data_IF_401491976733
#
_entry.id   IF_401491976733
#
_cell.length_a   1.000
_cell.length_b   1.000
_cell.length_c   1.000
_cell.angle_alpha   90.00
_cell.angle_beta   90.00
_cell.angle_gamma   90.00
#
_symmetry.space_group_name_H-M   'P 1'
#
loop_
_entity.id
_entity.type
_entity.pdbx_description
1 polymer ?
#
# COMPACT_ATOMS: atom_id res chain seq x y z
N UNK A 1 -0.91 16.43 -4.33
CA UNK A 1 -0.46 16.95 -3.03
C UNK A 1 0.55 15.86 -2.38
N UNK A 2 2.09 15.80 -2.43
CA UNK A 2 2.53 14.30 -2.49
C UNK A 2 2.61 13.86 -4.37
N UNK A 3 3.87 13.81 -4.86
CA UNK A 3 4.23 12.64 -6.10
C UNK A 3 4.59 11.34 -4.93
N UNK A 4 5.01 10.38 -6.00
CA UNK A 4 5.55 8.91 -5.29
C UNK A 4 6.82 8.43 -4.65
N UNK A 5 7.53 9.46 -5.02
CA UNK A 5 9.07 9.54 -4.10
C UNK A 5 8.55 10.40 -3.14
N UNK A 6 7.95 11.36 -2.83
CA UNK A 6 7.38 12.06 -1.65
C UNK A 6 6.50 11.46 -0.31
N UNK A 7 5.80 10.37 -1.05
CA UNK A 7 5.04 9.14 -0.77
C UNK A 7 5.44 8.35 0.23
N UNK A 8 6.87 8.17 -0.87
CA UNK A 8 7.89 7.27 -0.62
C UNK A 8 8.37 7.31 0.88
N UNK A 9 9.28 8.89 0.92
CA UNK A 9 9.71 8.84 2.24
C UNK A 9 9.02 9.44 3.24
N UNK A 10 7.91 9.61 2.60
CA UNK A 10 6.89 9.68 4.01
C UNK A 10 6.63 8.40 4.98
N UNK A 11 5.98 7.39 3.76
CA UNK A 11 5.90 6.23 4.30
C UNK A 11 7.14 5.28 5.24
N UNK A 12 8.54 6.14 4.40
CA UNK A 12 10.13 5.40 5.02
C UNK A 12 10.25 6.02 6.55
N UNK A 13 9.87 7.03 6.75
CA UNK A 13 10.23 7.92 7.97
C UNK A 13 9.73 7.17 8.89
N UNK A 14 7.97 6.13 8.95
CA UNK A 14 7.39 5.44 9.81
C UNK A 14 8.35 4.62 10.96
N UNK A 15 8.29 4.42 11.78
CA UNK A 15 8.98 3.68 13.04
C UNK A 15 9.31 2.45 12.53
N UNK A 16 8.12 1.50 12.02
CA UNK A 16 7.54 0.85 12.19
C UNK A 16 8.57 -0.14 10.22
N UNK A 17 8.59 1.01 9.72
CA UNK A 17 8.80 0.49 8.25
C UNK A 17 10.25 1.00 8.24
N UNK A 18 10.82 -0.57 8.17
CA UNK A 18 12.20 -1.07 7.46
C UNK A 18 12.84 -0.26 6.15
N UNK A 19 11.96 -0.74 5.20
CA UNK A 19 12.24 0.18 4.05
C UNK A 19 10.72 -0.12 3.05
N UNK A 20 10.77 1.34 2.38
CA UNK A 20 9.60 1.65 1.47
C UNK A 20 10.32 1.76 -0.29
N UNK A 21 9.49 1.06 -1.01
CA UNK A 21 9.68 0.89 -2.35
C UNK A 21 8.68 1.75 -2.99
N UNK A 22 9.35 2.70 -4.45
CA UNK A 22 8.09 2.76 -5.39
C UNK A 22 7.77 1.35 -6.30
N UNK A 23 6.60 1.39 -6.71
CA UNK A 23 6.32 0.08 -7.19
C UNK A 23 6.77 0.22 -8.87
N UNK A 24 6.10 -0.87 -9.66
CA UNK A 24 6.48 -0.59 -11.04
C UNK A 24 5.40 -0.13 -11.85
N UNK A 25 5.22 0.53 -12.43
CA UNK A 25 4.02 1.33 -13.14
C UNK A 25 3.59 0.02 -14.25
N UNK A 26 4.02 -0.72 -14.93
CA UNK A 26 3.84 -1.54 -15.92
C UNK A 26 3.39 -3.16 -15.31
N UNK A 27 4.43 -3.44 -14.25
CA UNK A 27 4.15 -5.26 -13.41
C UNK A 27 4.41 -4.52 -12.04
N UNK A 28 3.01 -4.59 -11.27
CA UNK A 28 2.54 -4.53 -9.74
C UNK A 28 3.46 -5.88 -9.29
N UNK A 29 3.87 -6.85 -10.03
CA UNK A 29 4.46 -8.37 -9.11
C UNK A 29 5.94 -8.03 -9.23
N UNK A 30 6.51 -7.67 -10.38
CA UNK A 30 7.72 -7.21 -9.75
C UNK A 30 8.59 -6.76 -8.86
N UNK A 31 7.54 -5.96 -7.74
CA UNK A 31 8.31 -5.55 -6.42
C UNK A 31 8.44 -6.57 -5.40
N UNK A 32 7.54 -7.95 -5.59
CA UNK A 32 7.27 -8.65 -4.82
C UNK A 32 8.17 -10.14 -5.32
N UNK A 33 9.10 -9.74 -6.61
CA UNK A 33 9.82 -11.14 -7.22
C UNK A 33 11.34 -10.09 -6.73
N UNK A 34 11.46 -8.82 -6.79
CA UNK A 34 12.66 -8.09 -6.02
C UNK A 34 12.89 -8.52 -4.59
N UNK A 35 11.75 -8.53 -3.37
CA UNK A 35 12.14 -8.33 -2.76
C UNK A 35 12.00 -9.67 -1.68
N UNK A 36 11.18 -10.62 -2.64
CA UNK A 36 10.70 -12.46 -2.23
C UNK A 36 10.37 -12.15 -1.07
N UNK A 37 8.96 -11.59 -0.17
CA UNK A 37 8.79 -11.32 0.97
C UNK A 37 8.37 -13.31 1.13
N UNK A 38 7.92 -13.48 2.31
CA UNK A 38 7.71 -14.56 2.89
C UNK A 38 6.26 -14.40 3.48
N UNK A 39 5.34 -12.93 3.52
CA UNK A 39 4.26 -12.81 4.24
C UNK A 39 3.77 -11.33 2.91
N UNK A 40 2.26 -11.58 2.49
CA UNK A 40 2.12 -10.26 1.89
C UNK A 40 1.06 -10.11 2.69
N UNK A 41 0.61 -8.84 3.30
CA UNK A 41 -0.73 -8.35 4.08
C UNK A 41 -1.35 -7.21 3.16
N UNK A 42 -2.50 -7.35 3.32
CA UNK A 42 -3.64 -6.87 2.51
C UNK A 42 -4.49 -6.35 3.06
N UNK A 43 -4.77 -4.66 2.67
CA UNK A 43 -6.43 -4.38 3.68
C UNK A 43 -7.57 -4.97 2.89
N UNK A 44 -8.62 -4.50 3.62
CA UNK A 44 -9.87 -5.99 3.73
C UNK A 44 -10.50 -5.46 2.23
N UNK A 45 -10.44 -4.24 1.57
CA UNK A 45 -10.79 -4.10 0.16
C UNK A 45 -10.20 -4.52 -0.90
N UNK A 46 -8.82 -4.93 -1.10
CA UNK A 46 -7.88 -4.84 -1.84
C UNK A 46 -7.77 -6.79 -2.74
N UNK A 47 -8.48 -7.09 -3.86
CA UNK A 47 -7.98 -7.83 -4.73
C UNK A 47 -6.78 -8.72 -4.41
N UNK A 48 -6.57 -9.80 -4.43
CA UNK A 48 -5.82 -10.68 -4.65
C UNK A 48 -6.00 -11.98 -5.20
N UNK A 49 -6.40 -11.85 -6.52
CA UNK A 49 -7.32 -13.29 -7.17
C UNK A 49 -5.75 -12.87 -8.21
N UNK A 50 -5.47 -11.92 -8.88
CA UNK A 50 -4.24 -11.61 -9.63
C UNK A 50 -2.72 -11.73 -8.78
N UNK A 51 -2.88 -12.01 -7.78
CA UNK A 51 -1.57 -11.42 -6.71
C UNK A 51 -1.47 -13.07 -6.93
N UNK A 52 -2.52 -13.97 -6.48
CA UNK A 52 -2.49 -14.97 -6.40
C UNK A 52 -1.87 -16.12 -7.23
N UNK A 53 -2.55 -15.65 -8.43
CA UNK A 53 -1.90 -16.40 -9.72
C UNK A 53 -0.61 -16.44 -9.85
N UNK A 54 -0.35 -15.48 -9.89
CA UNK A 54 1.11 -14.34 -9.71
C UNK A 54 2.33 -15.29 -9.30
N UNK A 55 1.95 -15.56 -7.53
CA UNK A 55 2.25 -15.93 -7.13
C UNK A 55 2.92 -17.79 -7.43
N UNK A 56 1.75 -18.45 -7.65
CA UNK A 56 1.57 -19.80 -7.88
C UNK A 56 2.09 -19.85 -8.86
N UNK A 57 2.14 -19.17 -10.05
CA UNK A 57 3.18 -19.25 -11.26
C UNK A 57 4.53 -19.30 -11.25
N UNK A 58 5.21 -18.37 -10.25
CA UNK A 58 6.85 -17.72 -10.33
C UNK A 58 7.19 -19.04 -9.30
N UNK A 59 6.40 -19.56 -8.44
CA UNK A 59 7.24 -20.70 -7.94
C UNK A 59 7.87 -20.66 -6.17
N UNK A 60 6.91 -19.84 -6.19
CA UNK A 60 7.19 -18.76 -4.83
C UNK A 60 6.45 -19.56 -3.74
N UNK A 61 6.96 -19.68 -2.33
CA UNK A 61 6.10 -20.05 -1.12
C UNK A 61 5.80 -18.38 -0.42
N UNK A 62 4.55 -17.67 -0.71
CA UNK A 62 3.94 -16.72 0.04
C UNK A 62 3.22 -16.67 0.50
N UNK A 63 3.18 -16.53 1.77
CA UNK A 63 1.77 -16.28 2.61
C UNK A 63 0.87 -14.78 2.26
N UNK A 64 -0.21 -15.29 1.72
CA UNK A 64 -1.21 -14.07 2.02
C UNK A 64 -2.16 -13.72 3.39
N UNK A 65 -1.97 -12.84 3.68
CA UNK A 65 -2.16 -12.66 5.26
C UNK A 65 -3.52 -11.02 4.84
N UNK A 66 -4.84 -11.02 5.58
CA UNK A 66 -5.30 -10.13 5.11
C UNK A 66 -6.19 -9.31 6.26
N UNK A 67 -6.10 -8.50 6.43
CA UNK A 67 -7.34 -7.95 7.43
C UNK A 67 -8.56 -7.98 7.52
N UNK A 68 -9.04 -8.25 8.61
CA UNK A 68 -10.76 -8.74 8.47
C UNK A 68 -11.41 -7.82 8.20
N UNK A 69 -11.30 -6.36 8.53
CA UNK A 69 -12.22 -5.46 8.53
C UNK A 69 -11.23 -3.83 8.47
N UNK A 70 -12.03 -3.17 8.04
CA UNK A 70 -11.74 -1.46 7.70
C UNK A 70 -11.79 -1.43 9.37
N UNK A 71 -10.49 -1.01 10.19
CA UNK A 71 -10.47 -0.46 11.04
C UNK A 71 -10.48 1.22 11.13
N UNK A 72 -11.05 1.85 11.96
CA UNK A 72 -11.55 3.01 11.97
C UNK A 72 -10.33 4.03 12.65
N UNK A 73 -9.02 4.18 11.92
CA UNK A 73 -7.65 4.74 12.34
C UNK A 73 -7.71 6.17 10.95
N UNK A 74 -6.69 7.12 11.28
CA UNK A 74 -6.40 8.16 10.96
C UNK A 74 -6.94 8.47 9.60
N UNK A 75 -6.18 7.26 8.68
CA UNK A 75 -6.11 7.94 6.91
C UNK A 75 -7.56 8.54 6.24
N UNK A 76 -8.21 7.52 6.69
CA UNK A 76 -9.76 8.15 6.64
C UNK A 76 -10.05 9.94 6.86
N UNK A 77 -9.32 9.90 8.16
CA UNK A 77 -9.85 11.31 8.66
C UNK A 77 -8.76 12.33 7.68
N UNK A 78 -7.24 11.82 7.08
CA UNK A 78 -6.79 12.72 6.35
C UNK A 78 -7.29 13.46 5.46
N UNK A 79 -7.69 12.65 4.58
CA UNK A 79 -8.86 13.28 3.56
C UNK A 79 -9.84 14.05 3.89
N UNK A 80 -11.01 13.90 4.33
CA UNK A 80 -11.59 14.98 5.41
C UNK A 80 -11.07 16.01 5.91
N UNK A 81 -10.04 16.08 6.62
CA UNK A 81 -9.41 17.63 7.17
C UNK A 81 -8.89 17.82 5.89
N UNK A 82 -8.20 16.97 5.26
CA UNK A 82 -7.62 18.10 3.56
C UNK A 82 -9.21 18.50 2.84
N UNK A 83 -10.13 17.83 2.81
CA UNK A 83 -11.37 18.41 2.08
C UNK A 83 -12.04 19.69 2.83
N UNK A 84 -11.98 19.22 3.75
CA UNK A 84 -12.53 20.26 4.55
C UNK A 84 -11.14 22.15 4.60
N UNK A 85 -10.27 21.64 4.52
CA UNK A 85 -9.36 23.11 4.61
C UNK A 85 -9.34 23.91 3.19
N UNK A 86 -9.52 22.82 2.53
CA UNK A 86 -10.09 23.72 1.03
C UNK A 86 -11.40 24.15 0.26
N UNK A 87 -12.16 23.87 1.39
CA UNK A 87 -13.08 24.48 1.45
C UNK A 87 -13.48 25.65 1.98
N UNK A 88 -12.39 25.94 3.06
CA UNK A 88 -12.02 27.02 3.71
C UNK A 88 -11.42 28.25 3.05
N UNK A 89 -10.61 27.73 2.25
CA UNK A 89 -9.58 28.66 1.43
C UNK A 89 -10.51 29.17 -0.04
N UNK A 90 -12.06 28.62 0.00
CA UNK A 90 -12.09 29.32 -1.14
C UNK A 90 -13.77 29.49 -1.15
N UNK A 91 -13.16 30.52 0.24
CA UNK A 91 -14.36 31.62 0.99
C UNK A 91 -13.96 33.16 1.27
#
# INVERSE_FOLDING_TARGET
MFDEEERKLIVGSLRMVEKAVLGDTEDMFKSVEDIKPDIIFLGPDQDDAWLRERIATSGMDIAIKRLERRLNYASSWTKDVLQRLHRIEEV
#
